data_IF_005588477816
#
_entry.id   IF_005588477816
#
_cell.length_a   1.000
_cell.length_b   1.000
_cell.length_c   1.000
_cell.angle_alpha   90.00
_cell.angle_beta   90.00
_cell.angle_gamma   90.00
#
_symmetry.space_group_name_H-M   'P 1'
#
loop_
_entity.id
_entity.type
_entity.pdbx_description
1 polymer ?
#
# COMPACT_ATOMS: atom_id res chain seq x y z
N UNK A 1 -10.99 26.72 51.19
CA UNK A 1 -10.03 25.87 51.20
C UNK A 1 -10.17 24.37 50.86
N UNK A 2 -11.49 24.22 50.76
CA UNK A 2 -11.58 22.41 51.28
C UNK A 2 -12.12 21.92 49.97
N UNK A 3 -12.33 22.90 49.16
CA UNK A 3 -12.98 22.21 47.19
C UNK A 3 -12.07 21.50 46.79
N UNK A 4 -10.78 22.16 46.74
CA UNK A 4 -9.74 21.46 46.19
C UNK A 4 -9.11 19.89 46.63
N UNK A 5 -9.14 19.83 47.53
CA UNK A 5 -8.90 18.54 48.24
C UNK A 5 -10.01 17.66 48.05
N UNK A 6 -11.31 17.55 47.47
CA UNK A 6 -12.09 16.71 47.01
C UNK A 6 -11.97 16.43 45.59
N UNK A 7 -11.84 17.27 44.79
CA UNK A 7 -11.79 17.10 43.03
C UNK A 7 -10.74 17.97 42.62
N UNK A 8 -9.26 16.81 42.01
CA UNK A 8 -8.48 17.46 41.62
C UNK A 8 -8.42 17.74 40.13
N UNK A 9 -7.74 18.69 39.88
CA UNK A 9 -7.76 19.01 38.69
C UNK A 9 -7.13 17.56 37.56
N UNK A 10 -7.91 17.39 37.04
CA UNK A 10 -7.86 16.36 36.04
C UNK A 10 -6.35 16.97 34.96
N UNK A 11 -5.44 16.03 34.42
CA UNK A 11 -4.89 16.44 33.49
C UNK A 11 -5.49 16.62 32.11
N UNK A 12 -5.55 17.46 31.51
CA UNK A 12 -5.85 17.23 29.81
C UNK A 12 -5.02 16.27 29.02
N UNK A 13 -5.84 15.28 28.86
CA UNK A 13 -5.42 14.21 28.13
C UNK A 13 -5.48 14.72 26.46
N UNK A 14 -3.93 13.98 26.18
CA UNK A 14 -3.69 14.93 24.43
C UNK A 14 -3.42 13.34 24.16
N UNK A 15 -4.25 12.95 23.36
CA UNK A 15 -4.51 11.83 22.40
C UNK A 15 -3.80 12.04 21.30
N UNK A 16 -2.59 11.47 20.82
CA UNK A 16 -1.86 11.31 20.04
C UNK A 16 -2.71 11.12 18.82
N UNK A 17 -1.70 11.69 17.80
CA UNK A 17 -3.24 11.88 16.19
C UNK A 17 -2.55 10.59 15.97
N UNK A 18 -2.16 9.75 16.03
CA UNK A 18 -1.38 8.48 15.66
C UNK A 18 -1.59 7.65 15.84
N UNK A 19 -2.82 6.96 16.97
CA UNK A 19 -3.20 5.95 17.52
C UNK A 19 -2.61 4.42 16.91
N UNK A 20 -2.88 4.18 15.61
CA UNK A 20 -2.46 3.21 15.57
C UNK A 20 -0.84 2.90 15.30
N UNK A 21 -0.55 3.34 15.15
CA UNK A 21 1.32 3.61 15.74
C UNK A 21 1.65 3.03 17.18
N UNK A 22 0.75 3.45 17.86
CA UNK A 22 1.12 3.10 19.72
C UNK A 22 2.27 3.21 20.35
N UNK A 23 2.65 4.48 19.88
CA UNK A 23 4.22 4.82 20.19
C UNK A 23 5.87 4.83 19.46
N UNK A 24 5.35 3.37 18.41
CA UNK A 24 6.45 3.20 17.58
C UNK A 24 6.51 3.97 16.28
N UNK A 25 7.80 3.90 16.04
CA UNK A 25 7.93 5.13 14.40
C UNK A 25 7.28 4.25 13.13
N UNK A 26 7.19 3.49 12.88
CA UNK A 26 6.19 2.35 11.94
C UNK A 26 5.78 1.12 12.21
N UNK A 27 5.13 1.02 11.71
CA UNK A 27 4.01 -0.43 12.06
C UNK A 27 3.37 -1.39 10.55
N UNK A 28 4.15 -2.52 10.43
CA UNK A 28 3.58 -3.63 9.70
C UNK A 28 2.26 -3.74 9.32
N UNK A 29 1.74 -3.70 7.84
CA UNK A 29 -0.09 -3.58 7.99
C UNK A 29 -0.05 -4.26 6.31
N UNK A 30 -0.84 -5.12 6.61
CA UNK A 30 -1.28 -5.90 5.28
C UNK A 30 -2.39 -5.73 4.59
N UNK A 31 -2.85 -5.49 3.03
CA UNK A 31 -3.20 -4.70 2.50
C UNK A 31 -4.56 -5.99 1.97
N UNK A 32 -6.29 -5.65 2.40
CA UNK A 32 -7.02 -5.86 2.61
C UNK A 32 -7.24 -6.49 1.26
N UNK A 33 -7.24 -5.63 0.00
CA UNK A 33 -7.65 -5.41 -0.78
C UNK A 33 -6.71 -5.06 -2.18
N UNK A 34 -7.12 -5.85 -3.24
CA UNK A 34 -5.30 -5.22 -4.05
C UNK A 34 -6.19 -5.49 -5.40
N UNK A 35 -5.99 -3.79 -6.06
CA UNK A 35 -6.53 -3.25 -7.52
C UNK A 35 -5.40 -3.69 -8.31
N UNK A 36 -5.92 -4.12 -9.60
CA UNK A 36 -4.84 -4.07 -10.78
C UNK A 36 -5.72 -3.74 -12.01
N UNK A 37 -4.43 -2.95 -13.01
CA UNK A 37 -4.90 -2.51 -13.87
C UNK A 37 -5.40 -3.31 -15.05
N UNK A 38 -6.32 -4.03 -16.23
CA UNK A 38 -6.22 -4.85 -17.23
C UNK A 38 -6.10 -3.96 -18.46
N UNK A 39 -5.42 -4.52 -19.29
CA UNK A 39 -5.50 -4.31 -20.88
C UNK A 39 -6.63 -5.25 -21.84
N UNK A 40 -7.16 -4.93 -22.95
CA UNK A 40 -6.95 -5.78 -24.05
C UNK A 40 -6.20 -6.59 -24.32
N UNK A 41 -6.66 -8.17 -24.80
CA UNK A 41 -5.96 -9.03 -25.11
C UNK A 41 -5.86 -10.27 -25.18
N UNK A 42 -6.62 -11.41 -26.10
CA UNK A 42 -6.70 -12.68 -25.88
C UNK A 42 -5.57 -13.35 -25.81
N UNK A 43 -5.26 -13.89 -24.83
CA UNK A 43 -4.49 -15.58 -25.10
C UNK A 43 -4.76 -16.54 -25.91
N UNK A 44 -4.42 -16.85 -26.79
CA UNK A 44 -4.75 -17.81 -28.17
C UNK A 44 -4.92 -19.32 -27.31
N UNK A 45 -3.97 -19.52 -26.13
CA UNK A 45 -3.96 -20.81 -25.93
C UNK A 45 -5.12 -21.30 -24.77
N UNK A 46 -5.53 -20.29 -24.11
CA UNK A 46 -6.28 -20.74 -23.58
C UNK A 46 -7.90 -19.59 -23.50
N UNK A 47 -9.05 -20.95 -23.64
CA UNK A 47 -10.35 -20.23 -24.09
C UNK A 47 -11.16 -19.57 -22.67
N UNK A 48 -11.13 -18.11 -22.79
CA UNK A 48 -12.26 -17.15 -22.05
C UNK A 48 -11.18 -16.31 -21.18
N UNK A 49 -9.72 -16.62 -21.66
CA UNK A 49 -9.03 -15.55 -21.44
C UNK A 49 -8.70 -13.88 -22.39
N UNK A 50 -9.11 -13.17 -22.33
CA UNK A 50 -9.04 -11.80 -22.96
C UNK A 50 -8.45 -10.95 -22.70
N UNK A 51 -8.04 -10.63 -21.20
CA UNK A 51 -7.35 -9.31 -20.92
C UNK A 51 -6.00 -9.89 -20.59
N UNK A 52 -4.94 -9.23 -20.48
CA UNK A 52 -3.96 -8.90 -19.47
C UNK A 52 -3.88 -8.13 -18.16
N UNK A 53 -3.07 -8.34 -17.23
CA UNK A 53 -2.55 -7.18 -16.51
C UNK A 53 -1.52 -6.33 -16.95
N UNK A 54 -2.39 -5.18 -16.80
CA UNK A 54 -0.86 -4.07 -16.67
C UNK A 54 -0.03 -4.13 -15.66
N UNK A 55 1.25 -4.56 -16.12
CA UNK A 55 2.35 -4.25 -15.09
C UNK A 55 3.21 -3.31 -14.52
N UNK A 56 3.67 -2.90 -13.21
CA UNK A 56 3.94 -1.31 -13.01
C UNK A 56 3.33 -0.49 -12.63
N UNK A 57 2.05 -0.81 -12.48
CA UNK A 57 0.92 0.30 -11.86
C UNK A 57 -0.29 -0.43 -10.87
N UNK A 58 -0.62 0.86 -10.00
CA UNK A 58 -1.22 0.02 -9.14
C UNK A 58 -0.76 -0.92 -8.20
N UNK A 59 -1.19 -2.21 -7.89
CA UNK A 59 -0.59 -2.80 -6.91
C UNK A 59 0.03 -3.90 -7.98
N UNK A 60 0.18 -4.33 -8.83
CA UNK A 60 0.69 -5.05 -10.02
C UNK A 60 2.46 -5.22 -9.93
N UNK A 61 3.09 -5.31 -9.27
CA UNK A 61 4.72 -5.09 -9.53
C UNK A 61 5.32 -4.82 -10.57
N UNK A 62 6.08 -4.24 -11.31
CA UNK A 62 7.29 -4.64 -12.19
C UNK A 62 8.26 -6.31 -12.19
N UNK A 63 8.43 -6.42 -13.84
CA UNK A 63 9.42 -7.85 -13.42
C UNK A 63 10.64 -7.60 -13.34
N UNK A 64 11.18 -7.92 -11.98
CA UNK A 64 12.49 -7.89 -11.98
C UNK A 64 13.44 -8.44 -12.44
N UNK A 65 14.90 -7.82 -13.09
CA UNK A 65 15.92 -7.90 -13.71
C UNK A 65 15.77 -8.20 -15.28
N UNK A 66 14.33 -8.06 -15.78
CA UNK A 66 14.37 -7.78 -17.13
C UNK A 66 14.60 -6.44 -17.72
N UNK A 67 15.82 -7.21 -19.13
CA UNK A 67 16.19 -6.14 -19.72
C UNK A 67 15.73 -6.02 -21.18
N UNK A 68 14.86 -6.76 -21.38
CA UNK A 68 14.00 -6.40 -23.05
C UNK A 68 12.71 -6.28 -22.30
N UNK A 69 12.08 -5.32 -23.24
CA UNK A 69 10.34 -5.64 -23.33
C UNK A 69 9.42 -4.69 -22.11
N UNK A 70 10.39 -4.16 -21.83
CA UNK A 70 10.90 -3.32 -19.71
C UNK A 70 9.31 -2.55 -19.81
N UNK A 71 8.94 -1.82 -20.88
CA UNK A 71 7.69 -1.05 -20.65
C UNK A 71 6.38 -2.15 -21.07
N UNK A 72 6.65 -3.23 -21.48
CA UNK A 72 5.18 -3.64 -21.44
C UNK A 72 5.06 -4.83 -20.16
N UNK A 73 6.60 -4.92 -18.79
CA UNK A 73 6.66 -5.62 -18.25
C UNK A 73 6.61 -4.87 -16.82
N UNK A 74 6.78 -3.78 -16.65
CA UNK A 74 7.00 -2.19 -15.99
C UNK A 74 8.29 -2.26 -15.28
N UNK A 75 9.50 -2.78 -15.89
CA UNK A 75 10.35 -2.64 -14.99
C UNK A 75 11.03 -1.44 -15.68
N UNK A 76 11.47 -0.68 -14.42
CA UNK A 76 12.24 0.77 -14.62
C UNK A 76 13.85 0.37 -15.31
N UNK A 77 14.47 1.41 -16.13
CA UNK A 77 15.56 1.30 -16.81
C UNK A 77 16.85 1.29 -15.44
N UNK A 78 17.85 0.55 -15.76
CA UNK A 78 18.69 0.41 -14.54
C UNK A 78 19.94 1.79 -15.29
N UNK A 79 19.83 2.60 -14.64
CA UNK A 79 20.96 3.68 -15.23
C UNK A 79 22.19 2.96 -14.66
N UNK A 80 22.93 2.92 -15.15
CA UNK A 80 24.73 2.09 -14.94
C UNK A 80 25.23 3.09 -15.07
#
# INVERSE_FOLDING_TARGET
MKQLIRKTRQPIRNVTKSPALGGCPQRRGTCTRVYVLVRGGRVKDLPGVRYHIVRGTLDAVGVKDRQQGRSNMGSKSQNK
#
